data_IF_896090266470
#
_entry.id   IF_896090266470
#
_cell.length_a   1.000
_cell.length_b   1.000
_cell.length_c   1.000
_cell.angle_alpha   90.00
_cell.angle_beta   90.00
_cell.angle_gamma   90.00
#
_symmetry.space_group_name_H-M   'P 1'
#
loop_
_entity.id
_entity.type
_entity.pdbx_description
1 polymer ?
#
# COMPACT_ATOMS: atom_id res chain seq x y z
N UNK A 1 35.46 5.73 12.47
CA UNK A 1 36.09 5.50 10.88
C UNK A 1 34.84 5.42 10.10
N UNK A 2 34.92 5.91 8.46
CA UNK A 2 33.58 6.00 7.81
C UNK A 2 33.97 5.01 6.55
N UNK A 3 32.98 4.40 6.00
CA UNK A 3 33.21 3.70 4.89
C UNK A 3 32.56 4.29 3.71
N UNK A 4 32.92 4.34 2.50
CA UNK A 4 32.01 5.44 1.46
C UNK A 4 32.35 4.18 0.27
N UNK A 5 30.85 3.95 0.00
CA UNK A 5 30.54 2.98 -0.93
C UNK A 5 31.18 3.41 -1.90
N UNK A 6 31.72 2.60 -3.02
CA UNK A 6 32.66 2.83 -4.30
C UNK A 6 31.31 2.57 -5.50
N UNK A 7 30.91 3.64 -5.20
CA UNK A 7 29.55 3.69 -6.76
C UNK A 7 30.03 2.95 -7.76
N UNK A 8 30.97 3.81 -8.85
CA UNK A 8 31.04 2.80 -10.13
C UNK A 8 31.76 1.33 -9.79
N UNK A 9 32.63 0.98 -8.89
CA UNK A 9 32.78 -0.55 -9.05
C UNK A 9 31.16 -1.40 -8.38
N UNK A 10 30.45 -0.87 -7.50
CA UNK A 10 29.11 -1.31 -7.18
C UNK A 10 28.10 -1.31 -7.89
N UNK A 11 28.10 -0.63 -8.99
CA UNK A 11 26.95 -0.16 -9.83
C UNK A 11 27.30 -0.96 -11.02
N UNK A 12 28.79 -1.29 -11.52
CA UNK A 12 29.01 -2.21 -12.34
C UNK A 12 28.29 -3.54 -12.43
N UNK A 13 28.38 -4.02 -10.88
CA UNK A 13 27.79 -5.78 -10.70
C UNK A 13 26.48 -5.31 -11.06
N UNK A 14 25.07 -4.72 -10.36
CA UNK A 14 24.60 -4.24 -10.88
C UNK A 14 23.86 -4.18 -12.34
N UNK A 15 24.57 -3.46 -13.07
CA UNK A 15 23.84 -2.92 -14.26
C UNK A 15 24.42 -3.03 -15.32
N UNK A 16 26.32 -3.45 -15.58
CA UNK A 16 26.96 -4.01 -16.63
C UNK A 16 27.18 -5.79 -16.30
N UNK A 17 27.65 -6.43 -15.50
CA UNK A 17 28.36 -7.31 -15.11
C UNK A 17 27.67 -8.77 -16.08
N UNK A 18 26.11 -8.20 -15.45
CA UNK A 18 24.85 -9.39 -15.94
C UNK A 18 25.35 -9.51 -17.64
N UNK A 19 25.56 -8.87 -18.27
CA UNK A 19 25.69 -8.96 -20.21
C UNK A 19 27.40 -9.63 -20.44
N UNK A 20 28.09 -9.85 -19.40
CA UNK A 20 29.52 -10.70 -19.37
C UNK A 20 29.87 -11.72 -19.04
N UNK A 21 30.31 -12.18 -20.00
CA UNK A 21 31.11 -13.78 -19.57
C UNK A 21 30.92 -13.66 -17.87
N UNK A 22 30.82 -14.73 -17.22
CA UNK A 22 31.28 -14.14 -15.52
C UNK A 22 32.64 -14.25 -14.98
N UNK A 23 33.58 -15.26 -15.82
CA UNK A 23 35.02 -14.86 -15.70
C UNK A 23 35.74 -13.43 -15.93
N UNK A 24 34.97 -12.67 -17.09
CA UNK A 24 35.43 -11.60 -17.64
C UNK A 24 35.18 -10.71 -16.92
N UNK A 25 33.59 -10.33 -16.25
CA UNK A 25 32.81 -9.65 -14.92
C UNK A 25 33.89 -9.40 -13.44
N UNK A 26 34.28 -10.67 -13.22
CA UNK A 26 35.34 -11.22 -12.06
C UNK A 26 36.48 -10.61 -12.35
N UNK A 27 36.93 -10.48 -13.48
CA UNK A 27 38.39 -10.25 -13.89
C UNK A 27 38.37 -8.24 -13.64
N UNK A 28 37.11 -8.34 -14.59
CA UNK A 28 37.14 -6.35 -14.44
C UNK A 28 37.06 -5.97 -12.91
N UNK A 29 36.43 -6.71 -12.24
CA UNK A 29 36.10 -6.38 -10.89
C UNK A 29 37.47 -6.29 -10.10
N UNK A 30 37.86 -7.57 -9.98
CA UNK A 30 39.08 -7.46 -9.23
C UNK A 30 40.13 -6.26 -9.85
N UNK A 31 40.29 -6.08 -11.01
CA UNK A 31 41.67 -5.03 -11.53
C UNK A 31 40.74 -3.43 -11.65
N UNK A 32 39.38 -3.62 -11.23
CA UNK A 32 38.96 -2.16 -10.84
C UNK A 32 39.43 -1.51 -9.41
N UNK A 33 39.12 -2.79 -8.91
CA UNK A 33 39.72 -2.81 -7.16
C UNK A 33 41.15 -2.28 -6.69
N UNK A 34 42.26 -3.33 -7.85
CA UNK A 34 43.50 -3.19 -7.49
C UNK A 34 43.47 -1.53 -8.13
N UNK A 35 43.14 -1.44 -9.18
CA UNK A 35 43.60 0.36 -9.80
C UNK A 35 42.94 1.00 -8.68
N UNK A 36 42.17 0.94 -7.93
CA UNK A 36 41.36 1.76 -6.98
C UNK A 36 42.34 2.55 -5.73
N UNK A 37 43.19 0.97 -5.69
CA UNK A 37 44.05 0.93 -4.50
C UNK A 37 43.45 1.01 -2.99
N UNK A 38 43.80 0.77 -1.88
CA UNK A 38 43.74 0.62 -0.34
C UNK A 38 42.34 0.05 -0.04
N UNK A 39 41.27 0.89 0.36
CA UNK A 39 40.29 0.13 0.85
C UNK A 39 39.01 0.59 0.20
N UNK A 40 38.57 -0.93 -0.57
CA UNK A 40 37.55 -0.27 -1.60
C UNK A 40 35.80 -0.67 -1.00
N UNK A 41 34.92 -0.07 -0.61
CA UNK A 41 33.43 -0.81 0.07
C UNK A 41 32.96 -0.86 -1.09
N UNK A 42 32.35 -1.98 -1.40
CA UNK A 42 31.32 -2.16 -2.35
C UNK A 42 30.32 -3.03 -1.54
N UNK A 43 29.09 -2.12 -1.87
CA UNK A 43 28.07 -2.20 -1.14
C UNK A 43 26.86 -1.79 -1.81
N UNK A 44 25.59 -2.73 -1.92
CA UNK A 44 24.99 -3.07 -2.94
C UNK A 44 23.79 -3.80 -1.94
N UNK A 45 22.26 -4.10 -2.63
CA UNK A 45 21.13 -5.27 -2.18
C UNK A 45 21.27 -6.41 -2.54
N UNK A 46 20.78 -7.18 -1.51
CA UNK A 46 21.34 -8.60 -1.67
C UNK A 46 20.99 -9.48 -2.94
N UNK A 47 19.45 -8.34 -3.32
CA UNK A 47 18.31 -9.14 -4.44
C UNK A 47 18.51 -8.60 -5.69
N UNK A 48 19.17 -7.41 -5.55
CA UNK A 48 18.44 -6.90 -6.82
C UNK A 48 19.68 -6.85 -8.08
N UNK A 49 20.93 -7.05 -8.05
CA UNK A 49 21.56 -7.43 -9.24
C UNK A 49 21.07 -8.74 -10.17
N UNK A 50 20.72 -9.39 -9.05
CA UNK A 50 20.70 -11.16 -9.48
C UNK A 50 19.84 -11.35 -10.57
N UNK A 51 18.58 -10.84 -10.48
CA UNK A 51 17.52 -11.11 -11.73
C UNK A 51 17.98 -11.26 -13.32
N UNK A 52 18.88 -9.86 -12.96
CA UNK A 52 19.20 -9.48 -14.44
C UNK A 52 20.62 -10.43 -15.00
N UNK A 53 21.09 -11.56 -14.11
CA UNK A 53 21.75 -12.21 -15.12
C UNK A 53 21.54 -13.61 -15.01
N UNK A 54 21.75 -14.20 -16.28
CA UNK A 54 20.77 -15.55 -17.07
C UNK A 54 20.62 -16.63 -15.46
N UNK A 55 22.08 -16.92 -14.76
CA UNK A 55 21.93 -17.80 -13.98
C UNK A 55 21.64 -17.11 -12.35
N UNK A 56 20.68 -16.56 -11.92
CA UNK A 56 20.75 -15.78 -11.26
C UNK A 56 22.01 -15.45 -10.22
N UNK A 57 22.95 -15.24 -10.69
CA UNK A 57 24.26 -14.65 -10.22
C UNK A 57 25.43 -15.61 -9.95
N UNK A 58 25.08 -17.25 -9.86
CA UNK A 58 25.72 -18.27 -9.71
C UNK A 58 27.25 -18.62 -10.30
N UNK A 59 27.06 -18.26 -11.44
CA UNK A 59 28.61 -17.64 -12.20
C UNK A 59 29.40 -17.24 -11.67
N UNK A 60 28.72 -16.07 -11.38
CA UNK A 60 29.54 -14.67 -11.08
C UNK A 60 30.24 -15.25 -9.85
N UNK A 61 29.33 -15.04 -8.59
CA UNK A 61 29.66 -15.63 -7.59
C UNK A 61 30.22 -16.20 -6.81
N UNK A 62 30.37 -17.47 -7.70
CA UNK A 62 31.01 -19.12 -7.34
C UNK A 62 32.64 -18.28 -7.74
N UNK A 63 33.02 -17.57 -8.98
CA UNK A 63 33.97 -17.04 -9.17
C UNK A 63 34.76 -16.11 -8.38
N UNK A 64 33.80 -15.27 -8.38
CA UNK A 64 34.26 -14.31 -7.20
C UNK A 64 34.81 -15.16 -6.05
N UNK A 65 34.51 -15.68 -5.37
CA UNK A 65 34.23 -16.54 -4.28
C UNK A 65 35.61 -17.10 -4.11
N UNK A 66 35.95 -17.90 -5.79
CA UNK A 66 37.55 -18.80 -6.14
C UNK A 66 38.45 -17.49 -5.98
N UNK A 67 37.96 -16.42 -6.55
CA UNK A 67 39.69 -15.49 -6.80
C UNK A 67 39.60 -14.86 -5.62
N UNK A 68 38.68 -14.46 -4.91
CA UNK A 68 38.95 -13.11 -3.30
C UNK A 68 39.66 -14.34 -2.45
N UNK A 69 39.61 -15.94 -2.34
CA UNK A 69 39.67 -17.42 -1.34
C UNK A 69 41.54 -17.28 -1.56
N UNK A 70 42.06 -16.95 -2.99
CA UNK A 70 43.54 -16.85 -3.54
C UNK A 70 44.41 -15.99 -2.60
N UNK A 71 43.61 -14.62 -2.20
CA UNK A 71 44.21 -13.45 -1.69
C UNK A 71 45.44 -13.22 -2.43
N UNK A 72 45.56 -12.76 -3.82
CA UNK A 72 46.50 -12.78 -4.61
C UNK A 72 46.74 -11.67 -5.18
N UNK A 73 45.30 -11.07 -5.83
CA UNK A 73 45.13 -9.33 -6.21
C UNK A 73 44.45 -8.91 -5.06
N UNK A 74 43.13 -8.94 -4.06
CA UNK A 74 42.62 -8.70 -3.53
C UNK A 74 42.61 -9.15 -2.22
N UNK A 75 42.39 -8.56 -1.13
CA UNK A 75 41.80 -9.21 0.22
C UNK A 75 40.49 -8.66 0.52
N UNK A 76 39.59 -9.58 1.08
CA UNK A 76 38.26 -9.10 1.51
C UNK A 76 38.89 -9.06 2.93
N UNK A 77 37.93 -8.04 3.29
CA UNK A 77 38.73 -7.85 5.45
C UNK A 77 36.62 -7.14 5.53
N UNK A 78 36.79 -7.66 6.63
CA UNK A 78 35.98 -7.31 7.42
C UNK A 78 35.85 -5.85 8.21
N UNK A 79 34.06 -5.33 7.90
CA UNK A 79 34.28 -3.52 8.19
C UNK A 79 35.30 -3.50 10.09
N UNK A 80 34.83 -4.88 10.82
CA UNK A 80 35.47 -4.89 11.94
C UNK A 80 36.90 -4.67 11.94
N UNK A 81 37.65 -5.19 11.09
CA UNK A 81 39.15 -5.39 11.14
C UNK A 81 39.40 -4.22 9.78
N UNK A 82 39.26 -3.61 9.39
CA UNK A 82 39.30 -2.09 8.62
C UNK A 82 39.32 -1.21 9.55
N UNK A 83 38.42 -0.92 10.36
CA UNK A 83 38.30 -0.27 11.53
C UNK A 83 39.31 0.14 12.42
N UNK A 84 40.28 -0.83 12.52
CA UNK A 84 41.65 -0.95 13.33
C UNK A 84 42.77 -0.43 12.54
N UNK A 85 42.74 -0.17 11.29
CA UNK A 85 43.75 0.50 10.35
C UNK A 85 43.91 2.03 10.16
N UNK A 86 44.79 2.53 9.93
CA UNK A 86 44.99 3.86 10.14
C UNK A 86 44.26 4.98 9.35
N UNK A 87 43.32 5.53 9.49
CA UNK A 87 42.75 6.47 8.46
C UNK A 87 43.48 7.68 8.07
N UNK A 88 43.17 7.61 6.18
CA UNK A 88 43.89 8.93 5.63
C UNK A 88 43.09 10.18 5.51
N UNK A 89 42.74 10.14 6.64
CA UNK A 89 41.69 11.27 6.14
C UNK A 89 40.56 11.88 7.53
N UNK A 90 40.25 12.76 7.08
CA UNK A 90 39.28 13.75 8.56
C UNK A 90 38.06 13.75 7.59
N UNK A 91 36.67 13.78 7.62
CA UNK A 91 35.70 13.91 7.41
C UNK A 91 34.82 14.98 8.05
N UNK A 92 34.88 16.50 7.34
CA UNK A 92 34.88 17.23 8.71
C UNK A 92 33.15 17.79 9.10
N UNK A 93 32.31 17.42 7.64
CA UNK A 93 31.00 17.33 7.49
C UNK A 93 30.29 15.97 5.93
N UNK A 94 28.76 16.02 6.49
CA UNK A 94 28.80 14.54 5.34
C UNK A 94 27.14 15.81 5.31
N UNK A 95 27.26 15.43 3.72
CA UNK A 95 26.02 15.64 3.38
C UNK A 95 24.83 15.24 3.26
N UNK A 96 23.94 15.64 3.61
CA UNK A 96 22.59 15.00 3.44
C UNK A 96 21.84 14.78 2.58
N UNK A 97 21.60 13.31 2.61
CA UNK A 97 21.51 13.37 1.03
C UNK A 97 21.20 11.34 0.71
N UNK A 98 20.92 10.85 -0.15
CA UNK A 98 20.60 9.42 -0.11
C UNK A 98 21.99 8.74 -1.70
N UNK A 99 22.26 7.55 -1.59
CA UNK A 99 23.11 7.13 -2.28
C UNK A 99 22.09 7.58 -4.19
N UNK A 100 21.10 7.52 -4.17
CA UNK A 100 19.81 8.20 -5.59
C UNK A 100 20.18 9.65 -5.45
N UNK A 101 20.63 10.20 -6.53
CA UNK A 101 20.55 11.46 -6.82
C UNK A 101 21.11 12.09 -6.00
N UNK A 102 21.84 11.78 -4.44
CA UNK A 102 22.61 12.58 -3.72
C UNK A 102 21.68 13.62 -2.76
N UNK A 103 19.86 12.99 -3.03
CA UNK A 103 19.27 14.09 -2.32
C UNK A 103 17.70 12.74 -1.22
N UNK A 104 16.85 13.26 -1.08
CA UNK A 104 15.65 12.11 -0.31
C UNK A 104 14.87 12.56 -1.45
N UNK A 105 14.98 12.94 -2.58
CA UNK A 105 13.85 13.32 -3.30
C UNK A 105 12.40 12.03 -3.10
N UNK A 106 13.33 10.63 -3.19
CA UNK A 106 12.52 9.57 -3.57
C UNK A 106 11.97 9.53 -2.42
N UNK A 107 11.66 9.79 -0.96
CA UNK A 107 11.31 9.24 0.15
C UNK A 107 10.48 10.84 0.55
N UNK A 108 10.55 12.10 0.11
CA UNK A 108 10.16 13.23 0.72
C UNK A 108 10.19 14.04 -0.51
N UNK A 109 9.96 14.17 -1.88
CA UNK A 109 9.81 15.27 -2.86
C UNK A 109 7.97 15.16 -3.08
N UNK A 110 7.60 14.45 -3.21
CA UNK A 110 6.05 14.41 -3.67
C UNK A 110 5.48 14.90 -2.13
N UNK A 111 4.25 15.02 -3.02
CA UNK A 111 2.95 15.56 -2.03
C UNK A 111 2.93 14.17 -1.18
N UNK A 112 2.56 13.36 -1.38
CA UNK A 112 2.40 12.03 -0.92
C UNK A 112 3.02 11.40 -0.22
N UNK A 113 4.51 11.57 -0.24
CA UNK A 113 5.49 11.23 0.39
C UNK A 113 5.06 12.62 1.83
N UNK A 114 5.14 13.34 1.50
CA UNK A 114 4.69 14.72 3.03
C UNK A 114 3.82 14.19 3.69
N UNK A 115 2.72 13.76 3.04
CA UNK A 115 1.41 13.16 3.62
C UNK A 115 1.43 12.05 4.43
N UNK A 116 2.47 11.35 4.00
CA UNK A 116 2.62 10.37 4.57
C UNK A 116 3.63 10.04 5.49
N UNK A 117 4.60 11.20 5.94
CA UNK A 117 5.24 12.05 7.08
C UNK A 117 4.70 12.73 7.81
N UNK A 118 3.49 13.44 7.56
CA UNK A 118 2.80 14.13 8.40
C UNK A 118 1.57 12.84 9.22
N UNK A 119 1.25 12.14 8.66
CA UNK A 119 0.34 11.14 8.97
C UNK A 119 1.29 10.41 10.35
N UNK A 120 2.56 9.80 10.10
CA UNK A 120 3.34 9.30 10.78
C UNK A 120 3.81 9.80 11.93
N UNK A 121 3.89 11.22 11.73
CA UNK A 121 4.57 12.40 12.69
C UNK A 121 3.44 12.59 14.07
N UNK A 122 2.02 12.92 13.25
CA UNK A 122 1.08 12.65 14.30
C UNK A 122 0.67 11.15 15.50
N UNK A 123 1.18 10.70 14.69
CA UNK A 123 1.07 9.36 15.23
C UNK A 123 2.09 9.04 16.12
N UNK A 124 3.47 9.29 15.90
CA UNK A 124 4.68 9.43 16.84
C UNK A 124 3.99 10.18 17.70
N UNK A 125 3.69 11.46 17.83
CA UNK A 125 3.47 12.65 18.98
C UNK A 125 2.34 12.10 19.54
N UNK A 126 1.28 11.34 19.06
CA UNK A 126 0.65 10.71 19.96
C UNK A 126 0.83 9.23 20.51
N UNK A 127 1.32 8.98 20.08
CA UNK A 127 2.62 7.52 21.46
C UNK A 127 3.40 8.10 22.05
N UNK A 128 4.36 8.95 22.22
CA UNK A 128 5.44 10.00 22.62
C UNK A 128 4.38 10.52 24.11
N UNK A 129 3.19 11.11 23.70
CA UNK A 129 2.53 11.88 24.88
C UNK A 129 1.65 10.93 25.79
N UNK A 130 1.74 9.93 25.00
CA UNK A 130 1.02 8.29 26.12
C UNK A 130 2.53 7.80 26.87
N UNK A 131 3.82 8.07 26.85
CA UNK A 131 5.19 7.77 27.24
C UNK A 131 5.42 6.44 26.80
N UNK A 132 5.41 6.50 24.92
CA UNK A 132 5.87 5.29 24.56
C UNK A 132 5.70 3.59 24.73
N UNK A 133 4.39 3.38 24.81
CA UNK A 133 3.77 2.21 25.66
C UNK A 133 4.40 1.42 24.19
N UNK A 134 5.37 0.12 24.69
CA UNK A 134 5.85 -1.14 23.55
C UNK A 134 4.58 -1.04 22.98
N UNK A 135 3.36 -1.92 23.33
CA UNK A 135 2.36 -2.14 22.40
C UNK A 135 2.18 -1.59 21.09
N UNK A 136 1.95 0.35 21.14
CA UNK A 136 1.71 0.85 20.04
C UNK A 136 3.32 1.14 19.32
N UNK A 137 4.06 1.34 20.13
CA UNK A 137 5.55 1.74 19.37
C UNK A 137 5.94 0.12 18.86
N UNK A 138 5.27 -0.57 18.90
CA UNK A 138 5.61 -2.11 17.53
C UNK A 138 4.81 -1.12 16.68
N UNK A 139 3.57 -1.13 16.50
CA UNK A 139 3.35 -0.24 15.23
C UNK A 139 3.73 0.96 14.81
N UNK A 140 4.16 1.43 15.46
CA UNK A 140 5.01 2.81 15.13
C UNK A 140 6.05 2.54 14.26
N UNK A 141 7.07 1.32 14.79
CA UNK A 141 8.37 0.52 14.16
C UNK A 141 7.87 0.51 13.20
N UNK A 142 6.77 -0.47 12.73
CA UNK A 142 6.66 -1.15 11.64
C UNK A 142 6.54 -0.02 10.59
N UNK A 143 5.57 1.38 10.96
CA UNK A 143 5.44 2.24 10.34
C UNK A 143 6.74 3.10 9.55
N UNK A 144 7.46 3.59 10.72
CA UNK A 144 8.74 3.65 10.30
C UNK A 144 9.95 3.55 9.38
N UNK A 145 9.13 2.33 8.07
CA UNK A 145 9.92 1.58 7.46
C UNK A 145 9.68 2.38 5.97
N UNK A 146 11.26 2.63 5.29
CA UNK A 146 11.43 2.96 4.20
C UNK A 146 10.07 3.12 3.07
N UNK A 147 9.90 1.70 3.27
CA UNK A 147 9.50 1.19 1.68
C UNK A 147 8.43 1.86 1.96
N UNK A 148 7.47 2.30 2.72
CA UNK A 148 5.79 2.43 2.82
C UNK A 148 6.45 4.28 1.53
N UNK A 149 7.28 4.94 1.93
CA UNK A 149 7.47 5.91 1.37
C UNK A 149 8.42 5.68 -0.31
N UNK A 150 8.80 4.96 -0.66
CA UNK A 150 9.35 3.95 -1.57
C UNK A 150 8.06 3.94 -2.81
N UNK A 151 6.81 4.05 -2.63
CA UNK A 151 5.97 3.46 -3.53
C UNK A 151 4.59 4.81 -3.62
N UNK A 152 5.17 5.90 -2.78
CA UNK A 152 4.34 6.88 -2.29
C UNK A 152 5.68 7.85 -3.88
N UNK A 153 4.75 8.81 -4.39
CA UNK A 153 5.07 9.59 -5.09
C UNK A 153 4.68 9.05 -6.79
N UNK A 154 5.49 10.07 -7.71
CA UNK A 154 5.50 9.51 -9.50
C UNK A 154 6.53 8.63 -9.89
N UNK A 155 8.12 8.43 -8.88
CA UNK A 155 9.01 7.71 -9.17
C UNK A 155 8.86 6.29 -9.70
N UNK A 156 8.16 5.52 -8.82
CA UNK A 156 7.92 4.13 -8.60
C UNK A 156 6.60 3.92 -9.40
N UNK A 157 5.74 2.87 -9.65
CA UNK A 157 4.77 2.08 -9.93
C UNK A 157 4.61 0.80 -9.55
N UNK A 158 3.38 0.42 -8.86
CA UNK A 158 3.32 -1.30 -8.23
C UNK A 158 1.62 -1.40 -8.51
N UNK A 159 1.24 -2.63 -8.75
CA UNK A 159 -0.08 -2.75 -9.28
C UNK A 159 -0.61 -3.04 -7.46
N UNK A 160 0.44 -3.09 -6.21
CA UNK A 160 -0.06 -2.90 -5.00
C UNK A 160 0.13 -1.73 -4.45
N UNK A 161 0.35 -0.95 -4.87
CA UNK A 161 0.78 0.43 -4.24
C UNK A 161 -1.16 1.03 -3.42
N UNK A 162 -1.86 0.44 -3.41
CA UNK A 162 -3.21 1.01 -2.52
C UNK A 162 -3.18 -0.21 -1.50
N UNK A 163 -2.70 -0.90 -1.73
CA UNK A 163 -2.21 -2.00 -0.50
C UNK A 163 -1.22 -1.54 0.52
N UNK A 164 -0.03 -1.36 -0.23
CA UNK A 164 1.17 -0.55 0.59
C UNK A 164 0.23 0.49 1.52
N UNK A 165 0.08 1.40 0.98
CA UNK A 165 -0.89 2.65 1.57
C UNK A 165 -1.72 2.07 2.45
N UNK A 166 -2.98 1.21 2.51
CA UNK A 166 -3.63 1.06 3.53
C UNK A 166 -2.75 -0.02 4.57
N UNK A 167 -1.96 -0.96 4.42
CA UNK A 167 -1.00 -1.63 5.11
C UNK A 167 -0.63 -0.42 6.35
N UNK A 168 0.28 0.99 5.89
CA UNK A 168 1.20 1.64 6.55
C UNK A 168 -0.37 2.71 7.54
N UNK A 169 -1.50 2.58 6.60
CA UNK A 169 -2.45 3.71 7.60
C UNK A 169 -2.77 2.79 8.49
N UNK A 170 -2.85 1.62 8.38
CA UNK A 170 -3.28 0.32 9.21
C UNK A 170 -2.25 0.61 10.51
N UNK A 171 -0.84 0.20 10.23
CA UNK A 171 -0.23 0.62 11.05
C UNK A 171 -0.12 1.72 12.09
N UNK A 172 -0.39 2.85 11.69
CA UNK A 172 -0.70 4.12 12.35
C UNK A 172 -1.92 4.08 13.22
N UNK A 173 -3.27 3.35 12.50
CA UNK A 173 -4.16 3.23 13.04
C UNK A 173 -4.22 1.99 14.30
N UNK A 174 -3.21 0.84 14.18
CA UNK A 174 -3.31 -0.03 15.22
C UNK A 174 -2.54 0.96 16.50
N UNK A 175 -1.20 1.79 16.30
CA UNK A 175 -1.16 2.74 16.93
C UNK A 175 -1.95 3.71 17.75
N UNK A 176 -2.87 4.13 17.53
CA UNK A 176 -3.62 4.98 18.59
C UNK A 176 -4.56 3.97 18.79
N UNK A 177 -5.05 2.71 18.27
CA UNK A 177 -5.97 1.78 19.29
C UNK A 177 -5.16 1.43 20.44
N UNK A 178 -3.91 1.12 19.90
CA UNK A 178 -3.04 0.37 21.57
C UNK A 178 -2.80 1.69 22.50
N UNK A 179 -2.74 2.83 22.13
CA UNK A 179 -3.47 3.94 23.31
C UNK A 179 -5.04 4.02 23.52
N UNK A 180 -5.90 3.02 23.40
CA UNK A 180 -7.37 3.01 23.35
C UNK A 180 -7.88 4.12 22.99
N UNK A 181 -7.25 4.76 22.09
CA UNK A 181 -7.50 5.78 21.56
C UNK A 181 -8.34 5.82 19.68
N UNK A 182 -9.40 6.39 19.33
CA UNK A 182 -9.89 6.12 17.90
C UNK A 182 -9.06 6.71 17.27
N UNK A 183 -8.48 6.14 15.86
CA UNK A 183 -7.86 6.59 15.04
C UNK A 183 -8.47 8.00 14.20
N UNK A 184 -7.75 8.92 13.96
CA UNK A 184 -8.34 10.42 13.25
C UNK A 184 -8.62 9.79 11.66
N UNK A 185 -9.89 10.54 11.37
CA UNK A 185 -10.46 10.24 10.19
C UNK A 185 -9.43 10.37 9.14
N UNK A 186 -8.19 11.07 9.06
CA UNK A 186 -7.03 11.44 7.93
C UNK A 186 -6.69 9.87 7.91
N UNK A 187 -6.53 9.13 8.47
CA UNK A 187 -6.05 7.69 8.46
C UNK A 187 -6.95 7.14 7.36
N UNK A 188 -8.56 7.20 6.96
CA UNK A 188 -9.89 6.74 6.30
C UNK A 188 -8.97 7.02 5.04
N UNK A 189 -8.80 8.09 4.48
CA UNK A 189 -8.22 8.69 3.21
C UNK A 189 -7.12 8.07 2.89
N UNK A 190 -6.92 7.36 2.06
CA UNK A 190 -5.70 6.91 0.97
C UNK A 190 -4.74 8.06 0.75
N UNK A 191 -3.22 7.96 1.27
CA UNK A 191 -2.56 8.66 0.67
C UNK A 191 -2.15 8.70 -0.75
N UNK A 192 -1.93 7.67 -1.58
CA UNK A 192 -1.96 7.74 -2.20
C UNK A 192 -3.05 7.48 -3.81
N UNK A 193 -2.82 8.43 -4.14
CA UNK A 193 -4.08 9.11 -5.06
C UNK A 193 -4.56 7.88 -6.31
N UNK A 194 -5.24 7.89 -6.59
CA UNK A 194 -6.04 6.88 -7.61
C UNK A 194 -5.49 7.55 -8.76
N UNK A 195 -4.76 7.76 -9.65
CA UNK A 195 -4.47 8.24 -10.68
C UNK A 195 -5.04 7.75 -12.00
N UNK A 196 -5.56 6.48 -11.86
CA UNK A 196 -6.17 5.72 -12.50
C UNK A 196 -7.44 4.98 -11.80
N UNK A 197 -8.79 5.01 -12.01
CA UNK A 197 -9.65 3.91 -11.73
C UNK A 197 -9.36 2.25 -11.37
N UNK A 198 -8.96 1.86 -10.37
CA UNK A 198 -8.02 0.64 -10.56
C UNK A 198 -9.60 -0.18 -11.50
N UNK A 199 -8.94 -0.86 -11.96
CA UNK A 199 -9.71 -1.78 -13.57
C UNK A 199 -10.84 -2.53 -12.81
N UNK A 200 -12.07 -2.06 -13.42
CA UNK A 200 -13.13 -2.33 -12.83
C UNK A 200 -13.84 -1.87 -11.63
N UNK A 201 -13.27 -0.62 -11.49
CA UNK A 201 -13.66 1.04 -11.31
C UNK A 201 -14.42 1.66 -12.26
N UNK A 202 -15.72 1.99 -12.03
CA UNK A 202 -16.24 3.01 -12.57
C UNK A 202 -17.30 3.96 -11.53
N UNK A 203 -16.74 5.47 -11.59
CA UNK A 203 -16.96 6.53 -10.38
C UNK A 203 -18.91 6.75 -11.38
N UNK A 204 -19.81 7.31 -10.08
CA UNK A 204 -20.70 7.39 -10.56
C UNK A 204 -20.38 9.08 -11.43
N UNK A 205 -21.66 8.86 -12.85
CA UNK A 205 -21.49 10.22 -13.52
C UNK A 205 -22.68 11.28 -13.64
N UNK A 206 -23.58 10.70 -13.20
CA UNK A 206 -25.09 11.49 -12.48
C UNK A 206 -25.67 10.82 -11.94
N UNK A 207 -26.42 11.82 -10.82
CA UNK A 207 -27.33 11.50 -9.91
C UNK A 207 -28.40 10.27 -10.21
N UNK A 208 -28.74 9.74 -9.52
CA UNK A 208 -29.90 8.36 -9.73
C UNK A 208 -30.42 8.52 -8.36
N UNK A 209 -31.89 7.82 -8.66
CA UNK A 209 -32.97 7.88 -7.79
C UNK A 209 -33.43 6.18 -8.22
N UNK A 210 -32.81 5.27 -8.18
CA UNK A 210 -33.26 4.01 -8.35
C UNK A 210 -34.35 3.59 -7.09
N UNK A 211 -35.32 2.93 -8.09
CA UNK A 211 -36.45 2.08 -6.72
C UNK A 211 -35.78 1.23 -6.17
N UNK A 212 -36.07 0.55 -4.69
CA UNK A 212 -35.08 -0.70 -4.26
C UNK A 212 -36.52 -1.21 -4.10
N UNK A 213 -36.44 -1.92 -4.82
CA UNK A 213 -36.87 -3.75 -4.90
C UNK A 213 -36.54 -5.00 -5.04
N UNK A 214 -35.14 -4.58 -4.92
CA UNK A 214 -34.38 -6.19 -5.17
C UNK A 214 -34.47 -6.95 -6.32
N UNK A 215 -35.28 -6.19 -7.24
CA UNK A 215 -35.33 -6.62 -8.61
C UNK A 215 -34.50 -6.38 -10.04
N UNK A 216 -34.10 -6.88 -10.51
CA UNK A 216 -33.56 -6.49 -12.17
C UNK A 216 -34.04 -5.93 -12.77
N UNK A 217 -35.19 -5.48 -12.72
CA UNK A 217 -36.95 -5.14 -13.59
C UNK A 217 -36.28 -4.25 -14.69
N UNK A 218 -35.58 -3.13 -14.25
CA UNK A 218 -34.91 -1.95 -15.23
C UNK A 218 -33.74 -1.62 -15.67
N UNK A 219 -33.64 -1.95 -17.20
CA UNK A 219 -31.90 -1.88 -17.02
C UNK A 219 -31.20 -0.54 -17.34
N UNK A 220 -32.45 0.58 -16.77
CA UNK A 220 -32.17 1.70 -16.82
C UNK A 220 -31.85 2.57 -15.32
N UNK A 221 -32.33 2.17 -14.29
CA UNK A 221 -32.07 2.48 -12.98
C UNK A 221 -31.31 2.91 -12.39
N UNK A 222 -30.28 1.74 -12.90
CA UNK A 222 -28.49 2.04 -12.51
C UNK A 222 -27.60 2.96 -13.61
N UNK A 223 -28.36 3.25 -14.80
CA UNK A 223 -27.53 3.72 -15.65
C UNK A 223 -26.92 4.83 -14.65
N UNK A 224 -25.83 5.34 -14.88
CA UNK A 224 -24.69 6.58 -14.55
C UNK A 224 -24.31 6.22 -13.18
N UNK A 225 -24.60 5.09 -12.48
CA UNK A 225 -24.31 4.82 -11.01
C UNK A 225 -22.73 4.17 -11.37
N UNK A 226 -22.39 4.58 -10.08
CA UNK A 226 -20.64 4.09 -10.21
C UNK A 226 -20.46 2.66 -9.63
N UNK A 227 -19.51 1.71 -10.30
CA UNK A 227 -19.24 0.24 -10.28
C UNK A 227 -18.33 -0.10 -10.03
N UNK A 228 -18.24 -0.99 -9.06
CA UNK A 228 -16.79 -1.45 -8.04
C UNK A 228 -17.09 -3.55 -8.43
N UNK A 229 -15.71 -3.88 -9.83
CA UNK A 229 -15.99 -5.24 -9.81
C UNK A 229 -14.88 -5.44 -8.64
N UNK A 230 -15.92 -6.94 -8.36
CA UNK A 230 -15.85 -7.49 -6.84
C UNK A 230 -15.08 -9.25 -7.10
N UNK A 231 -15.35 -9.23 -8.07
CA UNK A 231 -15.12 -10.25 -8.85
C UNK A 231 -13.53 -11.20 -8.80
N UNK A 232 -13.17 -9.86 -8.76
CA UNK A 232 -11.47 -10.67 -9.38
C UNK A 232 -10.80 -11.06 -7.90
N UNK A 233 -9.73 -12.44 -8.73
CA UNK A 233 -9.17 -13.00 -7.73
C UNK A 233 -7.88 -12.04 -7.40
N UNK A 234 -7.66 -11.63 -5.69
CA UNK A 234 -6.72 -10.95 -5.40
C UNK A 234 -5.81 -12.41 -5.21
N UNK A 235 -4.23 -11.54 -5.17
CA UNK A 235 -3.36 -12.43 -6.08
C UNK A 235 -3.28 -14.07 -5.35
N UNK A 236 -2.12 -14.39 -5.34
CA UNK A 236 -1.72 -16.25 -4.89
C UNK A 236 -2.48 -16.51 -3.47
N UNK A 237 -3.03 -16.08 -3.06
CA UNK A 237 -3.52 -15.92 -1.62
C UNK A 237 -5.18 -16.32 -1.55
N UNK A 238 -6.07 -15.29 -2.79
CA UNK A 238 -7.31 -15.76 -2.93
C UNK A 238 -8.22 -17.08 -2.85
N UNK A 239 -7.63 -17.64 -1.50
CA UNK A 239 -8.23 -19.27 -1.75
C UNK A 239 -9.91 -19.57 -1.77
N UNK A 240 -10.83 -18.48 -1.89
CA UNK A 240 -11.74 -18.33 -2.27
C UNK A 240 -12.34 -17.35 -3.10
N UNK A 241 -13.83 -18.15 -4.19
CA UNK A 241 -14.62 -17.14 -4.96
C UNK A 241 -15.06 -16.53 -3.86
N UNK A 242 -14.80 -15.06 -3.70
CA UNK A 242 -15.90 -14.37 -3.33
C UNK A 242 -17.27 -14.14 -3.36
N UNK A 243 -18.15 -13.71 -2.11
CA UNK A 243 -19.93 -14.09 -2.24
C UNK A 243 -20.24 -12.61 -3.58
N UNK A 244 -19.21 -11.60 -3.28
CA UNK A 244 -19.53 -10.22 -4.28
C UNK A 244 -19.27 -10.41 -5.55
N UNK A 245 -19.59 -10.24 -6.64
CA UNK A 245 -19.59 -9.88 -7.93
C UNK A 245 -19.49 -8.40 -8.16
N UNK A 246 -19.94 -7.57 -7.32
CA UNK A 246 -19.74 -6.34 -7.81
C UNK A 246 -20.60 -5.50 -6.67
N UNK A 247 -20.57 -4.64 -6.47
CA UNK A 247 -21.00 -2.76 -5.80
C UNK A 247 -21.37 -1.98 -6.94
N UNK A 248 -22.55 -1.79 -6.84
CA UNK A 248 -22.38 -0.60 -7.73
C UNK A 248 -23.67 0.70 -6.90
N UNK A 249 -23.26 1.48 -6.97
CA UNK A 249 -23.56 2.85 -5.97
C UNK A 249 -23.85 4.14 -6.86
N UNK A 250 -24.51 5.08 -6.15
CA UNK A 250 -25.22 6.48 -6.57
C UNK A 250 -25.88 7.22 -6.13
N UNK A 251 -26.03 8.44 -5.90
CA UNK A 251 -26.62 9.54 -5.01
C UNK A 251 -27.74 10.19 -5.76
N UNK A 252 -28.33 10.75 -5.28
CA UNK A 252 -29.24 11.84 -4.89
C UNK A 252 -29.74 13.11 -3.80
N UNK A 253 -29.77 14.12 -4.39
CA UNK A 253 -29.65 14.82 -3.67
C UNK A 253 -28.84 14.67 -1.71
N UNK A 254 -29.17 13.82 -0.48
CA UNK A 254 -29.33 13.37 0.32
C UNK A 254 -29.03 11.48 0.55
N UNK A 255 -29.38 10.91 -0.41
CA UNK A 255 -29.69 9.75 -0.52
C UNK A 255 -28.33 9.15 -1.43
N UNK A 256 -28.19 8.60 -0.72
CA UNK A 256 -26.82 7.03 -1.42
C UNK A 256 -27.66 5.81 -1.37
N UNK A 257 -27.77 5.19 -2.72
CA UNK A 257 -27.86 4.25 -3.01
C UNK A 257 -27.01 2.84 -3.26
N UNK A 258 -27.54 2.05 -2.85
CA UNK A 258 -26.35 0.91 -2.31
C UNK A 258 -26.65 -0.45 -3.69
N UNK A 259 -25.88 -1.34 -4.17
CA UNK A 259 -26.60 -2.64 -4.46
C UNK A 259 -25.24 -3.53 -4.45
N UNK A 260 -25.62 -4.57 -4.00
CA UNK A 260 -24.99 -5.57 -3.90
C UNK A 260 -24.72 -6.87 -4.70
N UNK A 261 -24.11 -6.35 -5.95
CA UNK A 261 -24.32 -7.88 -6.91
C UNK A 261 -23.73 -9.36 -6.50
N UNK A 262 -24.82 -10.63 -6.32
CA UNK A 262 -24.70 -11.75 -5.53
C UNK A 262 -23.89 -12.49 -6.36
N UNK A 263 -22.30 -13.22 -6.44
CA UNK A 263 -22.15 -14.08 -7.01
C UNK A 263 -22.86 -15.69 -6.62
N UNK A 264 -22.78 -15.70 -5.30
CA UNK A 264 -23.28 -16.86 -4.81
C UNK A 264 -24.57 -16.08 -3.67
N UNK A 265 -25.86 -16.69 -3.39
CA UNK A 265 -26.21 -16.26 -1.86
C UNK A 265 -25.38 -15.74 -0.82
N UNK A 266 -25.46 -14.95 -0.32
CA UNK A 266 -24.60 -14.62 0.60
C UNK A 266 -24.93 -15.82 1.91
N UNK A 267 -23.86 -16.42 2.57
CA UNK A 267 -24.50 -17.50 3.52
C UNK A 267 -25.59 -16.95 4.33
N UNK A 268 -26.53 -18.04 5.16
CA UNK A 268 -27.16 -17.57 6.14
C UNK A 268 -26.56 -17.34 7.49
N UNK A 269 -27.34 -16.24 8.08
CA UNK A 269 -26.34 -16.01 9.38
C UNK A 269 -26.37 -17.46 9.98
N UNK A 270 -24.70 -17.18 10.60
CA UNK A 270 -24.42 -18.17 11.69
C UNK A 270 -23.63 -17.54 12.49
N UNK A 271 -24.01 -18.21 13.79
CA UNK A 271 -23.28 -17.42 15.31
C UNK A 271 -21.41 -17.21 14.71
N UNK A 272 -21.34 -15.94 15.16
CA UNK A 272 -20.56 -14.93 14.68
C UNK A 272 -20.20 -14.62 13.45
N UNK A 273 -21.00 -14.66 12.39
CA UNK A 273 -20.72 -14.32 10.98
C UNK A 273 -21.65 -13.16 10.87
N UNK A 274 -21.34 -12.08 10.49
CA UNK A 274 -22.10 -10.94 10.17
C UNK A 274 -21.35 -10.02 8.86
N UNK A 275 -22.60 -9.46 8.00
CA UNK A 275 -21.82 -8.62 6.86
C UNK A 275 -22.03 -7.16 7.25
N UNK A 276 -21.23 -6.42 7.25
CA UNK A 276 -21.10 -4.75 7.43
C UNK A 276 -21.21 -3.71 6.17
N UNK A 277 -21.87 -3.41 5.77
CA UNK A 277 -21.73 -1.88 5.16
C UNK A 277 -21.00 -0.81 5.45
N UNK A 278 -19.68 -0.58 5.05
CA UNK A 278 -18.87 0.96 5.98
C UNK A 278 -19.05 2.01 5.27
N UNK A 279 -19.80 2.86 5.84
CA UNK A 279 -19.54 4.14 5.54
C UNK A 279 -17.95 4.85 6.30
N UNK A 280 -16.74 5.32 5.62
CA UNK A 280 -16.28 6.50 5.68
C UNK A 280 -16.27 7.45 5.87
N UNK A 281 -16.08 8.33 6.82
CA UNK A 281 -16.32 9.99 6.33
C UNK A 281 -16.95 10.41 7.45
N UNK A 282 -17.19 12.25 7.33
CA UNK A 282 -17.82 12.25 8.43
C UNK A 282 -16.93 12.78 9.94
N UNK A 283 -18.06 13.12 10.92
CA UNK A 283 -17.52 13.30 11.97
C UNK A 283 -17.70 11.30 13.12
N UNK A 284 -17.99 11.00 12.50
CA UNK A 284 -18.24 8.89 12.82
C UNK A 284 -18.04 8.23 11.89
N UNK A 285 -17.61 6.93 11.73
CA UNK A 285 -18.19 6.07 11.06
C UNK A 285 -19.47 5.58 10.92
N UNK A 286 -20.19 5.14 9.94
CA UNK A 286 -21.22 4.32 10.29
C UNK A 286 -21.16 3.13 9.55
N UNK A 287 -21.87 2.46 10.04
CA UNK A 287 -21.80 1.22 9.87
C UNK A 287 -23.24 0.18 10.27
N UNK A 288 -23.77 -0.41 9.14
CA UNK A 288 -24.82 -1.20 9.36
C UNK A 288 -24.49 -2.54 8.91
N UNK A 289 -24.80 -3.65 9.51
CA UNK A 289 -25.05 -5.01 9.90
C UNK A 289 -25.91 -5.71 9.24
N UNK A 290 -25.45 -6.73 7.95
CA UNK A 290 -26.43 -7.72 8.21
C UNK A 290 -27.43 -9.33 9.14
N UNK A 291 -28.51 -8.90 9.78
CA UNK A 291 -29.48 -8.56 8.61
C UNK A 291 -30.06 -7.06 9.43
N UNK A 292 -29.96 -6.38 9.21
CA UNK A 292 -30.38 -4.80 8.86
C UNK A 292 -30.72 -4.56 10.12
N UNK A 293 -30.38 -4.05 11.23
CA UNK A 293 -31.00 -3.11 11.94
C UNK A 293 -30.16 -1.97 12.37
N UNK A 294 -30.83 -1.04 12.32
CA UNK A 294 -29.77 0.15 12.37
C UNK A 294 -30.53 0.92 13.87
N UNK A 295 -29.54 1.41 15.02
CA UNK A 295 -30.01 1.73 16.03
C UNK A 295 -30.98 2.38 16.34
N UNK A 296 -32.18 2.99 15.19
CA UNK A 296 -32.77 3.81 15.15
C UNK A 296 -34.27 3.15 14.36
N UNK A 297 -34.02 1.97 14.09
CA UNK A 297 -34.77 1.29 13.23
C UNK A 297 -35.66 2.02 11.71
N UNK A 298 -34.61 2.76 11.66
CA UNK A 298 -35.33 3.33 9.76
C UNK A 298 -34.71 2.77 8.59
N UNK A 299 -35.12 1.44 8.15
CA UNK A 299 -34.24 0.79 6.39
C UNK A 299 -35.68 1.15 6.02
N UNK A 300 -35.89 2.70 5.34
CA UNK A 300 -36.67 2.77 4.59
C UNK A 300 -35.76 2.67 3.14
N UNK A 301 -36.56 1.02 3.15
CA UNK A 301 -36.36 0.53 1.49
C UNK A 301 -35.23 -0.34 1.32
N UNK A 302 -34.92 -1.75 2.14
CA UNK A 302 -33.74 -2.40 2.23
C UNK A 302 -34.64 -3.68 1.40
N UNK A 303 -34.33 -4.30 0.26
CA UNK A 303 -35.29 -5.36 -0.40
C UNK A 303 -33.61 -6.27 -0.94
N UNK A 304 -33.66 -7.72 -0.24
CA UNK A 304 -32.97 -8.64 -0.63
C UNK A 304 -33.42 -9.25 -1.75
N UNK A 305 -32.64 -9.77 -3.02
CA UNK A 305 -33.13 -9.76 -3.98
C UNK A 305 -32.18 -11.54 -4.08
N UNK A 306 -32.74 -12.54 -4.85
CA UNK A 306 -32.00 -14.01 -5.23
C UNK A 306 -30.87 -13.02 -5.88
N UNK A 307 -30.30 -12.40 -6.70
CA UNK A 307 -29.31 -12.23 -7.41
C UNK A 307 -28.64 -10.51 -7.03
N UNK A 308 -29.18 -9.76 -6.17
CA UNK A 308 -28.40 -8.34 -5.50
C UNK A 308 -29.27 -8.12 -4.26
N UNK A 309 -28.64 -7.57 -3.59
CA UNK A 309 -29.23 -6.71 -2.26
C UNK A 309 -29.37 -5.20 -3.06
N UNK A 310 -30.39 -4.46 -2.65
CA UNK A 310 -30.56 -2.98 -2.68
C UNK A 310 -30.28 -2.45 -1.40
N UNK A 311 -30.36 -1.53 -1.45
CA UNK A 311 -30.42 -0.11 -0.08
C UNK A 311 -30.29 1.13 -0.36
N UNK A 312 -31.05 1.94 0.71
CA UNK A 312 -30.91 3.75 0.13
C UNK A 312 -30.72 3.84 1.59
N UNK A 313 -29.62 4.99 1.71
CA UNK A 313 -29.33 5.42 3.09
C UNK A 313 -29.48 6.96 2.88
N UNK A 314 -29.67 8.00 4.55
CA UNK A 314 -29.83 9.17 4.18
C UNK A 314 -28.15 9.78 4.74
N UNK A 315 -27.87 10.11 3.63
CA UNK A 315 -26.71 11.11 3.76
C UNK A 315 -26.87 12.83 4.27
N UNK A 316 -25.91 13.29 5.37
CA UNK A 316 -25.76 14.56 5.36
C UNK A 316 -25.39 15.17 4.02
N UNK A 317 -25.41 16.17 3.80
CA UNK A 317 -25.40 17.12 2.37
C UNK A 317 -24.10 17.39 1.92
N UNK A 318 -22.99 17.35 3.18
CA UNK A 318 -21.83 17.24 2.60
C UNK A 318 -21.15 16.66 2.91
N UNK A 319 -21.82 15.33 3.04
CA UNK A 319 -21.13 13.85 3.46
C UNK A 319 -19.72 13.58 1.74
N UNK A 320 -18.33 13.51 2.33
CA UNK A 320 -17.30 13.15 1.82
C UNK A 320 -16.47 12.25 2.77
N UNK A 321 -17.01 11.08 1.81
CA UNK A 321 -15.86 9.57 2.49
C UNK A 321 -16.32 8.17 1.18
N UNK A 322 -16.24 7.68 1.67
CA UNK A 322 -15.73 6.23 1.28
C UNK A 322 -16.32 5.33 1.55
N UNK A 323 -16.76 3.81 0.69
CA UNK A 323 -17.66 2.38 1.34
C UNK A 323 -17.00 1.60 0.98
N UNK A 324 -17.08 0.34 1.80
CA UNK A 324 -16.30 -1.01 1.48
C UNK A 324 -17.69 -1.64 2.47
N UNK A 325 -17.67 -2.98 1.85
CA UNK A 325 -18.35 -3.96 2.72
C UNK A 325 -17.50 -5.11 3.24
N UNK A 326 -17.89 -5.50 4.06
CA UNK A 326 -16.77 -6.15 4.77
C UNK A 326 -17.40 -7.19 5.27
N UNK A 327 -16.98 -8.89 5.33
CA UNK A 327 -17.31 -9.65 6.35
C UNK A 327 -17.07 -10.22 7.55
N UNK A 328 -17.47 -10.21 8.50
CA UNK A 328 -16.75 -9.91 9.75
C UNK A 328 -17.08 -11.84 10.42
N UNK A 329 -16.38 -12.58 10.65
CA UNK A 329 -16.17 -13.43 11.58
C UNK A 329 -15.83 -13.32 13.47
N UNK A 330 -16.26 -13.37 14.59
CA UNK A 330 -15.88 -13.97 15.76
C UNK A 330 -15.31 -12.44 15.49
N UNK A 331 -15.97 -11.41 15.50
CA UNK A 331 -15.03 -9.81 14.98
C UNK A 331 -13.92 -9.41 14.53
N UNK A 332 -13.64 -10.72 13.56
CA UNK A 332 -12.61 -10.10 13.11
C UNK A 332 -13.11 -10.41 11.15
N UNK A 333 -12.72 -9.03 10.89
CA UNK A 333 -12.48 -8.70 9.16
C UNK A 333 -11.97 -10.03 8.16
N UNK A 334 -12.75 -11.00 7.95
CA UNK A 334 -12.44 -12.20 6.89
C UNK A 334 -12.26 -11.92 5.54
N UNK A 335 -13.33 -10.85 4.76
CA UNK A 335 -13.33 -10.60 3.72
C UNK A 335 -13.77 -9.02 3.80
N UNK A 336 -13.25 -8.37 2.50
CA UNK A 336 -13.62 -7.05 2.42
C UNK A 336 -13.75 -6.92 0.54
N UNK A 337 -14.73 -5.81 0.33
CA UNK A 337 -15.42 -5.95 -1.00
C UNK A 337 -15.42 -4.06 -1.21
N UNK A 338 -14.50 -3.79 -2.22
CA UNK A 338 -13.78 -4.28 -3.16
C UNK A 338 -12.54 -4.49 -2.13
N UNK A 339 -11.52 -5.49 -2.65
CA UNK A 339 -10.40 -5.68 -2.39
C UNK A 339 -9.66 -4.88 -2.30
N UNK A 340 -9.47 -3.99 -3.42
CA UNK A 340 -8.02 -2.79 -3.88
C UNK A 340 -8.56 -1.51 -2.86
N UNK A 341 -9.68 -1.41 -2.04
CA UNK A 341 -10.40 -0.64 -1.52
C UNK A 341 -11.20 0.04 -1.28
N UNK A 342 -11.86 1.09 -0.96
CA UNK A 342 -13.27 1.48 -0.42
C UNK A 342 -13.48 2.21 -1.85
N UNK A 343 -14.73 2.24 -1.98
CA UNK A 343 -15.26 3.28 -3.35
C UNK A 343 -15.92 4.22 -2.62
N UNK A 344 -15.31 5.97 -3.66
CA UNK A 344 -15.89 7.08 -3.00
C UNK A 344 -17.19 7.45 -3.30
N UNK A 345 -17.39 8.16 -2.47
CA UNK A 345 -19.26 8.61 -2.12
C UNK A 345 -19.31 9.77 -2.33
N UNK A 346 -19.13 10.02 -3.94
CA UNK A 346 -19.58 11.58 -4.23
C UNK A 346 -19.75 11.19 -5.99
N UNK A 347 -20.47 12.36 -5.82
CA UNK A 347 -20.63 12.31 -7.76
C UNK A 347 -19.14 13.16 -8.53
N UNK A 348 -18.68 12.61 -9.54
CA UNK A 348 -17.84 13.31 -10.17
C UNK A 348 -18.05 14.37 -10.96
N UNK A 349 -17.31 15.11 -11.03
CA UNK A 349 -17.98 16.43 -11.98
C UNK A 349 -16.97 16.14 -13.03
N UNK A 350 -17.15 16.14 -14.52
CA UNK A 350 -16.36 16.29 -15.45
C UNK A 350 -15.66 17.34 -15.30
N UNK A 351 -15.51 18.36 -14.60
CA UNK A 351 -13.98 19.39 -14.60
C UNK A 351 -13.01 19.15 -13.31
N UNK A 352 -13.13 17.91 -12.77
CA UNK A 352 -11.90 17.40 -11.98
C UNK A 352 -10.66 17.05 -13.23
N UNK A 353 -10.34 16.67 -14.33
CA UNK A 353 -8.95 16.63 -15.43
C UNK A 353 -8.29 17.54 -15.14
N UNK A 354 -8.31 18.88 -14.53
CA UNK A 354 -7.42 19.98 -14.25
C UNK A 354 -7.15 20.52 -12.63
N UNK A 355 -6.56 20.07 -12.15
CA UNK A 355 -5.24 20.51 -11.38
C UNK A 355 -4.36 19.69 -10.72
#
# INVERSE_FOLDING_TARGET
MGFFRDRSISDDIGFRYAKRPAKDAVDALLSSCEARGGLVTIALDGENPWESYADAGQAFLTRLCEALNRRDRVTPVRFSEAALEPVAGKVYALHTGSWVNSDLAIWFGDEEDRRGWSLLAKARDAVAAAGDPPEAMEHIYAAEGSDWFWWYGREFDTPFALDFDRLFRGQLAAAYRALGQAPPDSLSVPVKALTTPPPGLKLPTRAISPRIDGARRLFFEWVGAGYADCARPGGAMSLSAGHLQGIAWGLDDNLLYVRLDHRRPLPPERAGTEWQLVLMGGPETRTLRWPYIDEDNRTDGLVAGELCTELSLLLPKDFRGSLHVALIRDGVEVARYPQDGDVPVQLHEETDWWV
#
